data_IF_139269927641
#
_entry.id   IF_139269927641
#
_cell.length_a   1.000
_cell.length_b   1.000
_cell.length_c   1.000
_cell.angle_alpha   90.00
_cell.angle_beta   90.00
_cell.angle_gamma   90.00
#
_symmetry.space_group_name_H-M   'P 1'
#
loop_
_entity.id
_entity.type
_entity.pdbx_description
1 polymer ?
#
# COMPACT_ATOMS: atom_id res chain seq x y z
N UNK A 1 -34.88 32.96 -18.30
CA UNK A 1 -34.86 31.78 -18.34
C UNK A 1 -33.49 30.96 -18.10
N UNK A 2 -33.44 30.27 -16.96
CA UNK A 2 -31.92 29.84 -17.21
C UNK A 2 -31.86 28.06 -18.06
N UNK A 3 -30.92 28.20 -18.90
CA UNK A 3 -30.88 26.94 -19.73
C UNK A 3 -31.47 25.65 -18.68
N UNK A 4 -31.88 24.59 -19.85
CA UNK A 4 -32.30 23.66 -18.71
C UNK A 4 -31.16 22.71 -18.94
N UNK A 5 -30.72 21.61 -17.84
CA UNK A 5 -29.57 21.19 -17.48
C UNK A 5 -29.88 20.07 -18.84
N UNK A 6 -28.81 19.60 -19.36
CA UNK A 6 -28.34 18.71 -20.23
C UNK A 6 -27.54 17.75 -18.95
N UNK A 7 -28.55 16.26 -19.48
CA UNK A 7 -28.58 15.07 -18.72
C UNK A 7 -27.35 13.97 -19.33
N UNK A 8 -27.90 14.47 -21.11
CA UNK A 8 -26.61 13.94 -22.00
C UNK A 8 -25.14 13.69 -21.45
N UNK A 9 -24.59 15.27 -21.39
CA UNK A 9 -23.33 15.69 -21.14
C UNK A 9 -22.86 14.87 -19.99
N UNK A 10 -23.93 13.91 -19.13
CA UNK A 10 -23.39 13.51 -17.83
C UNK A 10 -22.66 12.02 -18.34
N UNK A 11 -23.36 11.18 -20.11
CA UNK A 11 -22.89 10.02 -20.12
C UNK A 11 -21.60 9.77 -20.33
N UNK A 12 -21.15 11.24 -21.03
CA UNK A 12 -19.21 11.13 -21.37
C UNK A 12 -18.07 10.80 -20.30
N UNK A 13 -18.73 10.86 -19.16
CA UNK A 13 -17.67 10.60 -17.70
C UNK A 13 -18.22 8.86 -17.13
N UNK A 14 -19.31 8.17 -18.16
CA UNK A 14 -19.27 7.06 -17.47
C UNK A 14 -18.59 6.17 -18.10
N UNK A 15 -17.74 5.53 -17.08
CA UNK A 15 -16.31 4.49 -17.41
C UNK A 15 -16.90 3.52 -18.14
N UNK A 16 -16.68 3.23 -19.63
CA UNK A 16 -16.60 2.54 -20.12
C UNK A 16 -16.22 0.63 -19.77
N UNK A 17 -17.54 0.17 -19.58
CA UNK A 17 -17.00 -1.21 -18.48
C UNK A 17 -15.96 -2.31 -19.95
N UNK A 18 -14.78 -1.98 -19.68
CA UNK A 18 -13.59 -2.86 -20.47
C UNK A 18 -13.23 -3.82 -20.13
N UNK A 19 -13.87 -4.96 -20.79
CA UNK A 19 -14.18 -6.55 -20.42
C UNK A 19 -13.41 -6.95 -20.07
N UNK A 20 -14.08 -7.77 -18.45
CA UNK A 20 -13.12 -9.06 -17.88
C UNK A 20 -11.60 -9.43 -18.96
N UNK A 21 -10.69 -8.69 -18.01
CA UNK A 21 -9.25 -9.30 -18.15
C UNK A 21 -8.41 -10.12 -16.65
N UNK A 22 -8.19 -11.38 -16.80
CA UNK A 22 -7.80 -12.44 -15.88
C UNK A 22 -7.16 -11.52 -15.02
N UNK A 23 -6.96 -11.84 -13.30
CA UNK A 23 -6.21 -11.17 -12.71
C UNK A 23 -4.76 -12.19 -12.64
N UNK A 24 -3.78 -11.56 -13.38
CA UNK A 24 -2.51 -12.13 -13.01
C UNK A 24 -2.20 -10.85 -11.61
N UNK A 25 -0.77 -11.04 -10.99
CA UNK A 25 -0.22 -10.42 -10.15
C UNK A 25 0.61 -9.71 -10.92
N UNK A 26 0.66 -8.46 -11.59
CA UNK A 26 1.95 -7.79 -12.39
C UNK A 26 2.12 -6.91 -10.96
N UNK A 27 3.09 -6.85 -10.34
CA UNK A 27 4.07 -6.35 -10.39
C UNK A 27 3.57 -4.63 -10.98
N UNK A 28 3.69 -4.05 -9.80
CA UNK A 28 3.00 -2.43 -9.88
C UNK A 28 3.70 -1.46 -10.80
N UNK A 29 2.95 -1.74 -12.36
CA UNK A 29 3.22 -1.27 -13.51
C UNK A 29 3.04 0.34 -12.95
N UNK A 30 4.01 1.21 -13.07
CA UNK A 30 3.85 2.54 -13.27
C UNK A 30 2.86 3.36 -14.43
N UNK A 31 2.21 3.59 -14.44
CA UNK A 31 0.88 4.01 -15.53
C UNK A 31 -0.17 5.09 -14.53
N UNK A 32 -0.25 5.93 -14.49
CA UNK A 32 -1.03 6.65 -13.93
C UNK A 32 -0.09 8.17 -13.22
N UNK A 33 -0.09 9.18 -14.48
CA UNK A 33 0.36 9.91 -14.36
C UNK A 33 -1.03 11.14 -13.61
N UNK A 34 -1.60 10.74 -12.72
CA UNK A 34 -2.59 11.49 -12.16
C UNK A 34 -1.49 12.29 -11.23
N UNK A 35 -1.44 13.51 -11.14
CA UNK A 35 -0.73 14.84 -10.69
C UNK A 35 -0.98 14.37 -9.21
N UNK A 36 -0.02 13.60 -8.89
CA UNK A 36 -0.29 13.36 -7.28
C UNK A 36 0.74 14.28 -6.45
N UNK A 37 -0.51 14.62 -5.72
CA UNK A 37 -0.34 16.20 -4.79
C UNK A 37 0.71 16.46 -4.31
N UNK A 38 1.57 17.68 -4.23
CA UNK A 38 2.73 17.72 -3.70
C UNK A 38 2.98 17.44 -2.17
N UNK A 39 1.87 17.72 -1.44
CA UNK A 39 1.89 16.97 -0.36
C UNK A 39 1.87 15.41 0.29
N UNK A 40 1.82 14.39 -1.20
CA UNK A 40 2.59 13.08 -1.11
C UNK A 40 3.99 13.01 -1.10
N UNK A 41 4.26 13.17 -0.06
CA UNK A 41 6.12 12.46 -0.13
C UNK A 41 6.01 11.32 -0.50
N UNK A 42 7.01 10.94 -1.27
CA UNK A 42 7.20 9.20 -1.43
C UNK A 42 7.31 8.34 -0.11
N UNK A 43 6.45 7.46 0.24
CA UNK A 43 6.75 6.57 1.11
C UNK A 43 8.14 5.90 0.50
N UNK A 44 9.31 5.73 1.48
CA UNK A 44 10.58 5.80 0.96
C UNK A 44 10.15 4.21 1.60
N UNK A 45 9.92 3.54 1.07
CA UNK A 45 10.05 1.89 2.10
C UNK A 45 10.57 0.82 1.52
N UNK A 46 11.43 0.39 1.95
CA UNK A 46 12.22 -0.93 1.61
C UNK A 46 11.73 -1.94 2.34
N UNK A 47 12.13 -2.70 1.39
CA UNK A 47 11.60 -4.44 1.37
C UNK A 47 12.93 -5.15 1.98
N UNK A 48 13.06 -6.20 2.86
CA UNK A 48 13.96 -7.23 3.21
C UNK A 48 13.92 -8.62 2.90
N UNK A 49 14.17 -9.32 2.95
CA UNK A 49 14.25 -10.97 2.97
C UNK A 49 14.78 -11.23 4.01
N UNK A 50 13.70 -11.61 5.33
CA UNK A 50 14.42 -12.46 6.39
C UNK A 50 14.69 -14.30 6.29
N UNK A 51 15.75 -15.04 6.15
CA UNK A 51 15.49 -16.61 6.16
C UNK A 51 16.33 -16.69 7.25
N UNK A 52 15.56 -17.35 8.68
CA UNK A 52 15.75 -17.63 9.77
C UNK A 52 14.99 -19.26 9.74
N UNK A 53 15.71 -19.87 11.12
CA UNK A 53 14.44 -21.07 11.15
C UNK A 53 13.19 -20.99 11.96
N UNK A 54 12.10 -21.97 11.99
CA UNK A 54 10.75 -21.77 12.01
C UNK A 54 10.51 -21.08 13.15
N UNK A 55 11.15 -21.98 14.67
CA UNK A 55 11.05 -21.06 15.70
C UNK A 55 11.37 -19.61 16.39
N UNK A 56 12.50 -19.15 15.41
CA UNK A 56 12.55 -17.85 15.38
C UNK A 56 11.43 -16.89 14.73
N UNK A 57 11.13 -17.45 13.56
CA UNK A 57 10.10 -16.42 13.01
C UNK A 57 8.75 -16.77 13.39
N UNK A 58 8.36 -17.66 14.05
CA UNK A 58 7.29 -17.94 14.93
C UNK A 58 7.17 -17.37 16.42
N UNK A 59 7.91 -17.52 17.09
CA UNK A 59 8.29 -16.51 18.24
C UNK A 59 8.47 -14.64 18.03
N UNK A 60 9.48 -14.43 16.49
CA UNK A 60 8.78 -13.03 16.29
C UNK A 60 7.46 -12.69 16.04
N UNK A 61 6.72 -13.28 15.45
CA UNK A 61 5.60 -13.20 15.40
C UNK A 61 4.84 -13.18 16.26
N UNK A 62 4.81 -13.69 16.98
CA UNK A 62 3.83 -14.19 18.18
C UNK A 62 4.10 -12.74 18.97
N UNK A 63 5.45 -12.42 19.36
CA UNK A 63 5.28 -10.66 19.94
C UNK A 63 4.56 -9.50 19.40
N UNK A 64 5.08 -10.13 18.23
CA UNK A 64 4.54 -8.86 17.36
C UNK A 64 2.58 -8.48 17.77
N UNK A 65 2.37 -9.87 17.51
CA UNK A 65 0.75 -10.44 17.90
C UNK A 65 0.33 -9.22 19.53
N UNK A 66 1.43 -9.80 20.15
CA UNK A 66 0.64 -9.99 21.70
C UNK A 66 1.03 -8.03 21.82
N UNK A 67 1.56 -7.39 21.12
CA UNK A 67 2.01 -6.29 21.53
C UNK A 67 1.44 -5.44 20.21
N UNK A 68 0.16 -6.51 19.11
CA UNK A 68 -0.48 -5.59 18.41
C UNK A 68 0.01 -4.45 17.41
N UNK A 69 1.55 -4.63 17.12
CA UNK A 69 2.23 -4.19 16.32
C UNK A 69 2.34 -4.75 14.57
N UNK A 70 2.96 -3.77 14.16
CA UNK A 70 3.41 -4.32 12.59
C UNK A 70 4.78 -4.88 12.65
N UNK A 71 5.40 -5.78 11.56
CA UNK A 71 6.80 -6.15 11.84
C UNK A 71 7.70 -5.11 11.35
N UNK A 72 7.37 -4.27 10.89
CA UNK A 72 8.22 -2.93 10.75
C UNK A 72 8.52 -2.19 11.88
N UNK A 73 7.50 -1.62 12.53
CA UNK A 73 7.53 -1.37 14.21
C UNK A 73 7.69 -2.10 15.45
N UNK A 74 7.77 -3.40 15.17
CA UNK A 74 9.11 -4.29 16.24
C UNK A 74 10.35 -4.59 15.95
N UNK A 75 11.05 -4.23 14.71
CA UNK A 75 11.82 -4.19 14.22
C UNK A 75 12.88 -2.88 14.92
N UNK A 76 11.91 -1.72 14.54
CA UNK A 76 12.56 -0.17 15.14
C UNK A 76 12.46 -0.61 16.16
N UNK A 77 12.00 -1.28 17.17
CA UNK A 77 12.44 -1.49 18.66
C UNK A 77 12.99 -2.49 19.04
N UNK A 78 13.30 -3.25 18.01
CA UNK A 78 14.41 -4.43 18.74
C UNK A 78 15.89 -3.23 18.20
N UNK A 79 15.66 -2.90 16.81
CA UNK A 79 16.83 -1.65 16.76
C UNK A 79 16.74 -0.74 17.36
N UNK A 80 16.55 0.04 18.32
CA UNK A 80 16.65 0.96 19.41
C UNK A 80 17.27 0.58 20.43
N UNK A 81 17.13 -0.64 21.18
CA UNK A 81 17.00 -1.10 21.95
C UNK A 81 18.81 -2.02 21.90
N UNK A 82 18.88 -2.61 20.61
CA UNK A 82 20.31 -3.04 20.36
C UNK A 82 21.06 -1.78 19.84
N UNK A 83 20.66 -0.64 19.68
CA UNK A 83 21.70 0.93 19.45
C UNK A 83 22.09 1.43 21.10
N UNK A 84 21.36 0.80 22.21
CA UNK A 84 21.03 1.38 23.42
C UNK A 84 20.58 2.43 23.63
N UNK A 85 19.16 2.84 22.40
CA UNK A 85 18.71 4.11 22.79
C UNK A 85 17.38 3.93 24.10
#
# INVERSE_FOLDING_TARGET
MPKPLDLDRLKQFEVRPTAKVEVEPVLDSVAGNTERWPSREPLRDGQISIKAPLYVLERFKRICKDDRRTYADMLGILMDRYEGK
#
